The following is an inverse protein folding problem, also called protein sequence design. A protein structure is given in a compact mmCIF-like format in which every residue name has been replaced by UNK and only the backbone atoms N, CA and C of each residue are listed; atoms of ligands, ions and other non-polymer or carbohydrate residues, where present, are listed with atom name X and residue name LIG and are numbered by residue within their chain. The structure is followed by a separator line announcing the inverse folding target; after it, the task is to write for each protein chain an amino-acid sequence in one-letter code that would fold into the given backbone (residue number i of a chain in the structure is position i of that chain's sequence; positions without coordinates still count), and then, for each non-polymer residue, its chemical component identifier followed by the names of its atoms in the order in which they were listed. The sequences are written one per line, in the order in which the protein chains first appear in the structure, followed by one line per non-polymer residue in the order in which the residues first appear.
data_IF_702815618117
#
_entry.id   IF_702815618117
#
_cell.length_a   1.000
_cell.length_b   1.000
_cell.length_c   1.000
_cell.angle_alpha   90.00
_cell.angle_beta   90.00
_cell.angle_gamma   90.00
#
_symmetry.space_group_name_H-M   'P 1'
#
loop_
_entity.id
_entity.type
_entity.pdbx_description
1 polymer ?
#
# COMPACT_ATOMS: atom_id res chain seq x y z
N UNK A 1 23.92 24.90 -7.04
CA UNK A 1 22.90 23.63 -6.63
C UNK A 1 21.77 24.34 -6.45
N UNK A 2 20.79 24.32 -7.75
CA UNK A 2 19.68 24.44 -7.67
C UNK A 2 18.89 23.86 -6.88
N UNK A 3 18.36 24.75 -6.09
CA UNK A 3 17.42 24.12 -4.56
C UNK A 3 16.15 23.55 -5.39
N UNK A 4 16.06 22.10 -5.60
CA UNK A 4 14.53 21.86 -6.15
C UNK A 4 13.48 21.89 -5.02
N UNK A 5 12.74 23.04 -5.38
CA UNK A 5 11.29 22.95 -4.43
C UNK A 5 10.33 21.95 -4.37
N UNK A 6 10.05 21.46 -3.10
CA UNK A 6 9.54 20.59 -2.78
C UNK A 6 8.34 20.80 -3.21
N UNK A 7 7.28 20.29 -3.70
CA UNK A 7 5.85 20.73 -3.80
C UNK A 7 5.36 19.22 -3.97
N UNK A 8 4.19 18.79 -3.00
CA UNK A 8 3.72 17.69 -2.70
C UNK A 8 3.74 16.74 -1.24
N UNK A 9 2.83 15.92 -1.28
CA UNK A 9 2.36 15.77 0.46
C UNK A 9 4.29 15.04 0.86
N UNK A 10 4.04 15.51 2.61
CA UNK A 10 5.56 14.98 3.36
C UNK A 10 6.30 15.74 2.99
N UNK A 11 7.53 15.31 2.80
CA UNK A 11 8.98 16.18 3.30
C UNK A 11 9.95 16.16 2.11
N UNK A 12 10.37 17.70 2.36
CA UNK A 12 11.35 17.79 1.09
C UNK A 12 12.85 16.98 1.30
N UNK A 13 12.98 16.43 2.47
CA UNK A 13 13.71 15.70 2.67
C UNK A 13 14.14 14.72 3.91
N UNK A 14 15.10 13.65 3.82
CA UNK A 14 15.06 13.06 5.38
C UNK A 14 15.32 13.83 6.66
N UNK A 15 16.34 14.92 6.36
CA UNK A 15 16.57 15.93 7.52
C UNK A 15 14.80 16.51 7.61
N UNK A 16 14.45 16.73 6.96
CA UNK A 16 12.88 17.48 7.56
C UNK A 16 12.31 16.60 8.43
N UNK A 17 12.15 15.45 7.37
CA UNK A 17 11.31 13.74 7.86
C UNK A 17 11.35 14.05 9.60
N UNK A 18 12.75 13.92 9.88
CA UNK A 18 13.35 13.75 11.31
C UNK A 18 12.71 14.34 12.33
N UNK A 19 12.70 15.58 11.66
CA UNK A 19 12.52 16.70 12.51
C UNK A 19 10.50 16.97 13.05
N UNK A 20 10.15 16.03 12.36
CA UNK A 20 8.51 16.12 12.51
C UNK A 20 8.04 15.31 13.92
N UNK A 21 6.92 15.62 13.95
CA UNK A 21 6.41 15.13 15.57
C UNK A 21 6.67 13.84 15.39
N UNK A 22 6.47 13.07 16.46
CA UNK A 22 6.52 11.44 16.33
C UNK A 22 4.76 11.34 15.77
N UNK A 23 4.78 9.61 15.66
CA UNK A 23 3.22 9.32 15.47
C UNK A 23 2.84 8.96 16.50
N UNK A 24 1.57 9.08 16.27
CA UNK A 24 0.17 8.44 17.63
C UNK A 24 -0.70 7.56 16.98
N UNK A 25 -0.10 6.60 15.80
CA UNK A 25 -1.10 5.88 15.72
C UNK A 25 -0.03 4.79 14.63
N UNK A 26 -0.36 3.76 14.73
CA UNK A 26 0.79 2.55 14.31
C UNK A 26 -0.55 1.85 13.17
N UNK A 27 -0.74 1.39 11.97
CA UNK A 27 -0.94 1.01 11.55
C UNK A 27 -0.54 -0.97 11.63
N UNK A 28 -1.52 -1.83 11.28
CA UNK A 28 -0.76 -3.46 11.61
C UNK A 28 -1.60 -4.19 10.79
N UNK A 29 -0.82 -5.06 9.70
CA UNK A 29 -1.18 -5.60 8.70
C UNK A 29 -1.61 -7.18 9.81
N UNK A 30 -3.09 -7.51 10.39
CA UNK A 30 -3.01 -8.85 10.91
C UNK A 30 -3.88 -10.31 10.05
N UNK A 31 -3.04 -10.91 10.01
CA UNK A 31 -4.10 -11.88 9.17
C UNK A 31 -4.40 -13.35 10.09
N UNK A 32 -5.22 -13.85 9.75
CA UNK A 32 -5.90 -15.49 10.14
C UNK A 32 -5.31 -15.95 9.37
N UNK A 33 -5.09 -16.37 7.86
CA UNK A 33 -4.28 -17.14 7.16
C UNK A 33 -3.31 -18.38 7.50
N UNK A 34 -3.13 -19.19 7.41
CA UNK A 34 -2.65 -20.32 8.15
C UNK A 34 -2.63 -20.97 9.37
N UNK A 35 -3.10 -19.85 10.27
CA UNK A 35 -3.31 -20.41 11.79
C UNK A 35 -4.55 -21.37 11.85
N UNK A 36 -5.11 -21.60 10.93
CA UNK A 36 -6.71 -22.28 11.28
C UNK A 36 -7.99 -21.55 11.55
N UNK A 37 -8.05 -20.65 11.98
CA UNK A 37 -9.23 -19.82 12.24
C UNK A 37 -9.81 -19.24 10.98
N UNK A 38 -11.04 -19.28 10.66
CA UNK A 38 -11.90 -19.08 9.29
C UNK A 38 -12.35 -17.77 9.61
N UNK A 39 -11.49 -16.56 9.66
CA UNK A 39 -11.95 -14.95 10.03
C UNK A 39 -11.31 -14.62 8.52
N UNK A 40 -11.83 -12.76 8.47
CA UNK A 40 -11.29 -12.14 7.74
C UNK A 40 -9.87 -11.61 8.05
N UNK A 41 -9.00 -11.00 7.22
CA UNK A 41 -7.98 -10.93 8.11
C UNK A 41 -8.35 -9.04 8.66
N UNK A 42 -7.47 -8.45 8.96
CA UNK A 42 -7.91 -7.15 9.69
C UNK A 42 -6.42 -5.76 9.84
N UNK A 43 -6.89 -4.59 9.32
CA UNK A 43 -6.06 -3.96 9.89
C UNK A 43 -6.02 -3.12 11.20
N UNK A 44 -4.77 -3.40 12.11
CA UNK A 44 -5.27 -2.81 13.34
C UNK A 44 -4.58 -1.52 13.25
N UNK A 45 -5.67 -0.97 14.39
CA UNK A 45 -5.07 0.87 14.32
C UNK A 45 -5.33 0.79 15.94
N UNK A 46 -3.43 0.79 16.29
CA UNK A 46 -2.51 0.37 17.43
C UNK A 46 -2.14 2.55 17.70
N UNK A 47 -2.51 2.55 19.26
CA UNK A 47 -2.32 4.15 19.50
C UNK A 47 -0.76 3.76 19.96
N UNK A 48 -0.04 4.89 19.59
CA UNK A 48 0.97 4.86 20.21
C UNK A 48 2.01 6.25 20.28
N UNK A 49 0.53 7.14 21.10
CA UNK A 49 0.89 8.56 21.32
C UNK A 49 1.54 8.41 22.77
N UNK A 50 2.09 9.15 22.89
CA UNK A 50 3.20 9.17 23.78
C UNK A 50 1.72 9.61 25.00
N UNK A 51 1.76 8.89 26.13
CA UNK A 51 0.78 9.71 27.13
C UNK A 51 -0.75 9.71 27.22
N UNK A 52 -0.96 8.86 26.26
CA UNK A 52 -2.62 8.36 25.86
C UNK A 52 -2.51 7.19 27.02
N UNK A 53 -4.24 7.23 27.51
CA UNK A 53 -4.55 6.28 28.25
C UNK A 53 -4.44 4.84 27.77
N UNK A 54 -4.55 4.76 26.42
CA UNK A 54 -4.83 3.49 25.70
C UNK A 54 -3.11 3.18 24.53
N UNK A 55 -2.30 3.62 25.34
CA UNK A 55 -0.86 3.73 25.01
C UNK A 55 -0.65 2.35 24.67
N UNK A 56 -0.19 1.66 23.69
CA UNK A 56 0.24 0.01 23.14
C UNK A 56 -1.43 -0.69 22.67
N UNK A 57 -2.47 -0.09 22.78
CA UNK A 57 -3.65 -1.07 22.88
C UNK A 57 -4.14 -0.62 21.31
N UNK A 58 -4.92 -2.01 20.90
CA UNK A 58 -5.54 -1.90 19.89
C UNK A 58 -6.65 -0.81 20.00
N UNK A 59 -7.09 0.43 19.09
CA UNK A 59 -7.71 1.37 19.40
C UNK A 59 -8.90 1.16 18.18
N UNK A 60 -8.66 0.40 17.32
CA UNK A 60 -9.94 -0.06 16.28
C UNK A 60 -9.44 -0.91 15.78
N UNK A 61 -10.15 -1.90 14.70
CA UNK A 61 -9.94 -2.85 13.98
C UNK A 61 -10.95 -2.68 12.57
N UNK A 62 -9.92 -3.03 11.63
CA UNK A 62 -10.79 -2.70 9.98
C UNK A 62 -10.90 -4.09 9.08
N UNK A 63 -11.57 -4.93 9.71
CA UNK A 63 -11.87 -5.78 8.92
C UNK A 63 -11.87 -6.08 7.48
N UNK A 64 -11.12 -6.84 6.86
CA UNK A 64 -11.46 -6.84 5.32
C UNK A 64 -13.10 -7.67 4.92
N UNK A 65 -13.80 -7.40 3.91
CA UNK A 65 -14.97 -8.06 3.66
C UNK A 65 -14.45 -9.35 3.40
N UNK A 66 -13.05 -10.15 3.05
CA UNK A 66 -13.12 -11.49 3.09
C UNK A 66 -12.45 -12.53 3.94
N UNK A 67 -12.76 -13.63 3.84
CA UNK A 67 -11.07 -14.33 4.14
C UNK A 67 -10.56 -14.89 3.04
N UNK A 68 -9.31 -15.15 3.46
CA UNK A 68 -8.43 -15.87 3.08
C UNK A 68 -7.50 -14.54 2.02
N UNK A 69 -7.27 -13.45 2.52
CA UNK A 69 -6.75 -12.04 1.94
C UNK A 69 -5.00 -12.97 1.73
N UNK A 70 -4.30 -13.29 2.90
CA UNK A 70 -3.19 -13.32 3.82
C UNK A 70 -2.59 -11.67 4.00
N UNK A 71 -3.07 -10.67 4.21
CA UNK A 71 -2.64 -9.71 4.69
C UNK A 71 -1.24 -9.50 4.80
N UNK A 72 -0.40 -8.72 4.41
CA UNK A 72 1.40 -8.86 4.78
C UNK A 72 1.88 -7.60 4.33
N UNK A 73 2.50 -6.78 3.00
CA UNK A 73 2.91 -5.35 2.84
C UNK A 73 1.70 -4.96 2.64
N UNK A 74 1.87 -3.24 2.90
CA UNK A 74 0.87 -2.15 2.45
C UNK A 74 1.80 -1.15 2.62
N UNK A 75 0.90 0.08 2.07
CA UNK A 75 1.39 1.42 1.30
C UNK A 75 0.37 2.50 1.35
N UNK A 76 0.86 3.46 1.30
CA UNK A 76 0.54 4.80 1.17
C UNK A 76 0.05 5.28 0.08
N UNK A 77 -0.90 5.66 -0.43
CA UNK A 77 -1.65 6.22 -2.10
C UNK A 77 -0.56 7.26 -2.30
N UNK A 78 0.00 8.14 -1.36
CA UNK A 78 1.14 9.26 -1.51
C UNK A 78 2.34 9.99 -0.29
N UNK A 79 2.87 9.97 -0.64
CA UNK A 79 4.42 9.99 0.53
C UNK A 79 5.30 11.42 -0.27
N UNK A 80 6.44 11.83 0.48
CA UNK A 80 7.22 12.49 -0.02
C UNK A 80 7.86 12.24 -1.19
N UNK A 81 7.94 11.37 -1.87
CA UNK A 81 8.20 10.69 -3.24
C UNK A 81 7.57 11.15 -4.27
N UNK A 82 5.70 11.93 -3.87
CA UNK A 82 5.10 12.10 -4.91
C UNK A 82 4.94 13.48 -4.99
N UNK A 83 5.99 13.71 -5.85
CA UNK A 83 6.73 15.15 -5.99
C UNK A 83 5.46 15.56 -7.00
N UNK A 84 5.48 17.46 -7.03
CA UNK A 84 4.00 17.58 -8.04
C UNK A 84 2.81 17.24 -7.96
N UNK A 85 2.59 16.23 -6.93
CA UNK A 85 1.41 15.62 -6.62
C UNK A 85 0.31 17.18 -6.02
N UNK A 86 -0.55 16.94 -6.02
CA UNK A 86 -1.58 17.57 -4.86
C UNK A 86 -2.52 17.05 -4.22
N UNK A 87 -2.40 15.47 -4.25
CA UNK A 87 -2.54 14.34 -3.09
C UNK A 87 -2.35 14.84 -1.95
N UNK A 88 -3.22 14.40 -0.96
CA UNK A 88 -2.93 14.09 0.67
C UNK A 88 -2.51 12.65 0.80
N UNK A 89 -2.09 12.29 1.73
CA UNK A 89 -1.28 11.08 2.25
C UNK A 89 -2.24 11.00 3.41
N UNK A 90 -3.85 10.20 2.55
CA UNK A 90 -4.74 9.93 3.62
C UNK A 90 -5.45 8.48 2.69
N UNK A 91 -4.75 7.48 2.64
CA UNK A 91 -5.16 6.40 1.81
C UNK A 91 -3.96 5.62 2.19
N UNK A 92 -4.56 4.33 2.99
CA UNK A 92 -3.50 3.54 2.49
C UNK A 92 -4.04 2.31 1.45
N UNK A 93 -2.99 1.50 1.02
CA UNK A 93 -3.16 0.47 0.04
C UNK A 93 -2.80 -0.87 0.09
N UNK A 94 -3.46 -1.85 0.74
CA UNK A 94 -3.72 -2.79 1.15
C UNK A 94 -3.86 -4.18 0.53
N UNK A 95 -3.16 -4.65 0.17
CA UNK A 95 -3.02 -6.43 -0.75
C UNK A 95 -3.43 -7.43 0.21
N UNK A 96 -4.12 -8.22 -0.49
CA UNK A 96 -3.97 -9.68 -0.01
C UNK A 96 -2.71 -10.33 -0.91
N UNK A 97 -1.88 -10.89 -0.79
CA UNK A 97 -1.24 -11.38 -1.07
C UNK A 97 -1.82 -12.58 -1.89
N UNK A 98 -2.69 -13.33 -1.17
CA UNK A 98 -3.31 -15.09 -1.42
C UNK A 98 -3.97 -14.49 -2.59
N UNK A 99 -5.57 -13.41 -2.38
CA UNK A 99 -6.19 -13.41 -2.70
C UNK A 99 -6.27 -12.45 -4.40
N UNK A 100 -4.76 -11.91 -4.19
CA UNK A 100 -4.89 -10.50 -5.17
C UNK A 100 -5.97 -9.80 -5.32
N UNK A 101 -6.53 -9.69 -4.29
CA UNK A 101 -7.48 -8.14 -3.71
C UNK A 101 -6.76 -7.08 -3.33
N UNK A 102 -6.89 -5.86 -3.99
CA UNK A 102 -6.27 -4.58 -3.08
C UNK A 102 -7.26 -3.74 -2.43
N UNK A 103 -7.23 -3.46 -0.99
CA UNK A 103 -8.20 -2.91 -0.33
C UNK A 103 -7.86 -1.14 -0.40
N UNK A 104 -8.61 -0.56 -0.39
CA UNK A 104 -8.28 0.87 -0.58
C UNK A 104 -8.96 1.50 0.66
N UNK A 105 -8.12 1.71 1.47
CA UNK A 105 -8.92 2.00 3.00
C UNK A 105 -8.34 3.54 3.39
N UNK A 106 -9.51 4.33 3.58
CA UNK A 106 -9.50 5.97 3.87
C UNK A 106 -8.96 5.99 5.60
N UNK A 107 -7.98 6.82 5.49
CA UNK A 107 -7.02 7.24 6.93
C UNK A 107 -7.97 8.63 7.32
N UNK A 108 -8.66 9.29 6.70
CA UNK A 108 -8.90 10.47 7.36
C UNK A 108 -9.33 10.89 8.51
N UNK A 109 -9.70 9.81 9.16
CA UNK A 109 -10.14 9.86 10.49
C UNK A 109 -8.84 8.57 10.98
N UNK A 110 -7.29 9.33 11.47
CA UNK A 110 -6.72 8.44 11.19
C UNK A 110 -6.92 6.95 12.37
N UNK A 111 -7.90 7.13 13.50
CA UNK A 111 -7.85 6.65 14.70
C UNK A 111 -9.05 5.07 14.62
N UNK A 112 -9.79 5.49 12.97
CA UNK A 112 -10.94 4.88 12.34
C UNK A 112 -10.79 4.49 10.91
N UNK A 113 -9.57 3.69 10.28
CA UNK A 113 -9.50 3.56 8.92
C UNK A 113 -11.36 3.20 8.43
N UNK A 114 -11.48 2.79 7.25
CA UNK A 114 -12.60 2.71 6.73
C UNK A 114 -11.96 2.45 5.03
N UNK A 115 -13.05 0.74 5.00
CA UNK A 115 -12.83 0.16 3.49
C UNK A 115 -13.50 0.99 2.16
N UNK A 116 -12.65 2.03 1.53
CA UNK A 116 -14.13 2.68 0.76
C UNK A 116 -14.05 2.12 -0.92
N UNK A 117 -12.90 0.81 -1.00
CA UNK A 117 -13.14 0.51 -2.34
C UNK A 117 -12.26 -0.95 -2.55
N UNK A 118 -12.54 -2.16 -3.06
CA UNK A 118 -11.74 -3.43 -3.32
C UNK A 118 -11.61 -3.43 -4.68
N UNK A 119 -10.75 -3.64 -5.08
CA UNK A 119 -10.35 -4.01 -6.25
C UNK A 119 -9.83 -5.45 -6.70
N UNK A 120 -11.25 -6.17 -7.30
CA UNK A 120 -11.57 -7.37 -7.35
C UNK A 120 -10.15 -8.01 -8.11
N UNK A 121 -9.47 -9.40 -7.84
CA UNK A 121 -8.69 -9.80 -8.15
C UNK A 121 -9.04 -10.17 -10.16
N UNK A 122 -9.96 -10.58 -9.92
CA UNK A 122 -10.37 -10.43 -11.60
C UNK A 122 -9.49 -8.95 -12.53
N UNK A 123 -9.96 -7.60 -12.24
CA UNK A 123 -9.57 -6.44 -12.83
C UNK A 123 -8.04 -6.38 -12.66
N UNK A 124 -6.94 -7.01 -11.65
CA UNK A 124 -5.61 -6.78 -11.39
C UNK A 124 -5.02 -8.03 -12.75
N UNK A 125 -5.71 -9.38 -12.91
CA UNK A 125 -5.06 -10.49 -13.50
C UNK A 125 -5.48 -9.55 -15.35
N UNK A 126 -7.42 -9.05 -15.52
CA UNK A 126 -7.59 -8.78 -16.99
C UNK A 126 -6.73 -7.51 -17.04
N UNK A 127 -5.94 -6.56 -16.44
CA UNK A 127 -5.37 -5.56 -16.70
C UNK A 127 -4.07 -5.58 -17.01
N UNK A 128 -3.48 -6.57 -16.01
CA UNK A 128 -1.80 -6.30 -15.62
C UNK A 128 -1.58 -7.87 -16.25
N UNK A 129 -2.10 -9.10 -16.00
CA UNK A 129 -1.65 -10.30 -16.62
C UNK A 129 -0.98 -10.98 -15.05
N UNK A 130 -1.19 -10.36 -13.79
CA UNK A 130 -0.03 -10.81 -12.77
C UNK A 130 -1.21 -10.95 -11.34
N UNK A 131 -0.74 -11.77 -10.51
CA UNK A 131 -1.02 -12.09 -9.15
C UNK A 131 -0.25 -11.88 -8.57
N UNK A 132 -1.12 -12.21 -6.95
CA UNK A 132 0.31 -11.87 -4.98
C UNK A 132 0.87 -10.43 -5.42
N UNK A 133 -0.16 -9.42 -4.93
CA UNK A 133 0.73 -8.28 -4.96
C UNK A 133 1.17 -8.27 -3.66
N UNK A 134 2.35 -7.65 -3.48
CA UNK A 134 3.09 -7.71 -2.60
C UNK A 134 3.23 -6.21 -2.29
N UNK A 135 4.84 -5.81 -2.13
CA UNK A 135 4.86 -4.36 -2.09
C UNK A 135 4.74 -3.64 -2.50
N UNK A 136 3.88 -2.25 -1.71
CA UNK A 136 3.34 -0.86 -2.34
C UNK A 136 4.45 0.21 -1.86
N UNK A 137 4.37 0.76 -3.02
CA UNK A 137 4.80 2.21 -2.92
C UNK A 137 4.37 3.27 -4.03
N UNK A 138 3.88 4.33 -2.97
CA UNK A 138 3.54 5.54 -3.34
C UNK A 138 4.91 6.19 -4.64
N UNK A 139 4.52 6.69 -5.95
CA UNK A 139 6.08 6.96 -6.32
C UNK A 139 5.93 8.64 -6.77
N UNK A 140 6.25 9.29 -7.35
CA UNK A 140 6.24 10.23 -8.33
C UNK A 140 5.46 10.82 -8.84
N UNK A 141 5.19 11.68 -8.74
CA UNK A 141 3.20 12.13 -9.38
C UNK A 141 2.11 11.49 -9.02
N UNK A 142 1.02 11.17 -9.30
CA UNK A 142 -0.36 10.38 -8.75
C UNK A 142 -0.04 8.84 -9.24
N UNK A 143 0.42 8.08 -8.73
CA UNK A 143 0.91 7.24 -9.20
C UNK A 143 1.75 6.05 -7.82
N UNK A 144 0.95 4.71 -7.89
CA UNK A 144 1.40 3.73 -7.20
C UNK A 144 2.03 2.17 -7.87
N UNK A 145 2.82 1.97 -6.84
CA UNK A 145 2.81 0.74 -8.26
C UNK A 145 3.05 -0.16 -6.93
N UNK A 146 3.17 -1.04 -7.27
CA UNK A 146 2.92 -2.97 -6.73
C UNK A 146 3.48 -3.83 -7.38
N UNK A 147 4.62 -4.32 -6.58
CA UNK A 147 5.12 -5.70 -6.99
C UNK A 147 4.15 -6.62 -6.85
N UNK A 148 4.36 -7.80 -7.94
CA UNK A 148 3.79 -8.42 -8.37
C UNK A 148 4.25 -10.45 -8.39
N UNK A 149 3.55 -11.41 -7.15
CA UNK A 149 5.13 -12.18 -7.29
C UNK A 149 4.90 -12.72 -8.36
N UNK A 150 3.49 -13.20 -9.33
CA UNK A 150 3.68 -13.75 -10.45
C UNK A 150 2.49 -13.33 -11.16
N UNK A 151 2.71 -14.28 -12.30
CA UNK A 151 1.81 -13.90 -13.79
C UNK A 151 -0.20 -14.36 -12.99
N UNK A 152 -1.06 -14.29 -14.22
CA UNK A 152 -2.12 -14.14 -13.51
C UNK A 152 -2.52 -15.67 -13.24
N UNK A 153 -2.06 -17.11 -13.24
CA UNK A 153 -2.50 -17.99 -13.20
C UNK A 153 -1.42 -18.41 -11.56
N UNK A 154 -0.78 -17.77 -10.80
CA UNK A 154 0.13 -17.96 -10.02
C UNK A 154 1.88 -18.06 -10.41
N UNK A 155 2.08 -18.36 -11.79
CA UNK A 155 2.93 -19.16 -11.75
C UNK A 155 4.10 -17.96 -12.23
N UNK A 156 5.92 -18.20 -12.79
CA UNK A 156 6.43 -17.21 -13.38
C UNK A 156 5.81 -16.61 -14.66
N UNK A 157 6.22 -15.66 -14.71
CA UNK A 157 7.15 -14.03 -14.46
C UNK A 157 6.13 -13.17 -14.03
N UNK A 158 6.46 -12.59 -12.82
CA UNK A 158 6.08 -11.53 -11.81
C UNK A 158 6.29 -10.85 -12.18
N UNK A 159 6.07 -9.24 -11.83
CA UNK A 159 5.84 -8.34 -12.62
C UNK A 159 5.73 -6.87 -11.32
N UNK A 160 5.08 -5.83 -11.79
CA UNK A 160 4.85 -4.78 -11.53
C UNK A 160 3.16 -3.72 -11.60
N UNK A 161 2.07 -4.32 -11.15
CA UNK A 161 1.28 -3.56 -11.42
C UNK A 161 1.23 -2.00 -10.83
N UNK A 162 0.38 -1.47 -11.74
CA UNK A 162 0.46 0.60 -11.50
C UNK A 162 -1.56 1.12 -10.92
N UNK A 163 -1.25 1.53 -10.30
CA UNK A 163 -2.60 2.55 -10.00
C UNK A 163 -2.56 3.78 -10.11
N UNK A 164 -3.60 4.17 -9.80
CA UNK A 164 -4.05 5.78 -10.43
C UNK A 164 -3.91 6.46 -8.79
N UNK A 165 -2.94 7.10 -8.53
CA UNK A 165 -3.52 7.46 -6.97
C UNK A 165 -4.63 8.28 -6.99
N UNK A 166 -5.39 8.74 -7.61
CA UNK A 166 -6.09 9.64 -7.27
C UNK A 166 -7.85 8.68 -7.24
N UNK A 167 -8.04 7.76 -8.25
CA UNK A 167 -8.83 7.16 -8.37
C UNK A 167 -8.72 5.78 -8.14
N UNK A 168 -7.72 5.10 -7.66
CA UNK A 168 -7.26 3.69 -7.39
C UNK A 168 -7.69 2.82 -8.89
N UNK A 169 -7.88 3.11 -10.19
CA UNK A 169 -8.16 2.75 -10.92
C UNK A 169 -6.41 2.09 -11.59
N UNK A 170 -6.83 0.62 -12.02
CA UNK A 170 -5.54 0.08 -12.36
C UNK A 170 -5.58 0.33 -13.53
N UNK A 171 -4.06 0.86 -13.59
CA UNK A 171 -3.60 1.88 -15.34
C UNK A 171 -3.46 0.63 -16.40
N UNK A 172 -2.24 -0.93 -15.21
CA UNK A 172 -1.95 -1.75 -15.91
C UNK A 172 -0.62 -2.34 -15.67
N UNK A 173 0.38 -2.99 -16.30
CA UNK A 173 1.28 -3.43 -15.81
C UNK A 173 2.56 -2.41 -15.87
N UNK A 174 3.63 -1.83 -15.58
CA UNK A 174 4.89 -0.59 -15.93
C UNK A 174 6.00 -1.10 -16.62
N UNK A 175 5.38 -2.11 -16.90
CA UNK A 175 7.07 -2.88 -17.60
C UNK A 175 6.33 -2.70 -19.45
N UNK A 176 7.44 -2.50 -19.77
CA UNK A 176 7.02 -2.34 -21.55
C UNK A 176 7.43 -3.55 -22.03
N UNK A 177 8.77 -3.61 -21.61
CA UNK A 177 9.22 -4.87 -21.94
C UNK A 177 9.82 -5.61 -20.29
N UNK A 178 9.93 -6.91 -19.95
CA UNK A 178 10.36 -7.60 -19.08
C UNK A 178 11.93 -7.89 -18.96
N UNK A 179 12.20 -8.22 -20.33
CA UNK A 179 13.43 -8.75 -20.42
C UNK A 179 13.52 -10.22 -19.67
N UNK A 180 14.70 -10.87 -19.09
CA UNK A 180 14.97 -12.11 -18.53
C UNK A 180 14.34 -12.15 -16.93
N UNK A 181 13.84 -10.88 -16.78
CA UNK A 181 13.38 -11.12 -15.19
C UNK A 181 12.22 -12.02 -14.84
N UNK A 182 12.32 -12.76 -14.08
CA UNK A 182 10.95 -13.97 -13.77
C UNK A 182 10.63 -13.37 -12.71
N UNK A 183 11.67 -12.89 -11.34
CA UNK A 183 11.24 -13.38 -10.09
C UNK A 183 11.00 -11.41 -9.96
N UNK A 184 9.42 -11.70 -8.97
CA UNK A 184 9.33 -10.41 -8.65
C UNK A 184 8.96 -10.44 -7.11
N UNK A 185 9.72 -9.85 -6.27
CA UNK A 185 9.15 -9.60 -4.99
C UNK A 185 8.84 -8.31 -4.04
N UNK A 186 10.19 -7.93 -3.55
CA UNK A 186 10.18 -6.55 -3.07
C UNK A 186 11.23 -5.63 -3.80
N UNK A 187 10.55 -4.58 -3.55
CA UNK A 187 11.54 -3.39 -4.48
C UNK A 187 11.33 -2.06 -3.62
N UNK A 188 12.58 -1.18 -4.24
CA UNK A 188 12.67 0.16 -3.37
C UNK A 188 13.03 0.64 -4.60
N UNK A 189 12.95 2.47 -4.00
CA UNK A 189 13.30 3.16 -5.20
C UNK A 189 13.82 4.84 -4.59
N UNK A 190 14.71 5.25 -5.10
CA UNK A 190 14.92 6.31 -4.42
C UNK A 190 14.87 7.72 -5.55
N UNK A 191 13.83 8.27 -5.77
CA UNK A 191 13.65 9.72 -6.85
C UNK A 191 14.87 10.47 -6.64
N UNK A 192 15.27 10.96 -7.38
CA UNK A 192 16.46 11.92 -7.30
C UNK A 192 16.08 13.47 -7.68
#
# INVERSE_FOLDING_TARGET
MTQHEHSGPGYGSPRDAMAQPPEEVAYVACLYEGTGIEEPDFLATVDVARGSDTYGEIVHRTPMPNVGDELHHFGFNACSSACHSELSRDTLIVPGIRSSRIHIVDISDRRRPEITKVIEPEEIKEKTGYSGPHTVHCMPGDIVTVSMLGDENGDLPGGFAVLDAKDFSVLGRWEDDKGDQELMYDFWYQPR
#
